data_IF_296945977560
#
_entry.id   IF_296945977560
#
_cell.length_a   1.000
_cell.length_b   1.000
_cell.length_c   1.000
_cell.angle_alpha   90.00
_cell.angle_beta   90.00
_cell.angle_gamma   90.00
#
_symmetry.space_group_name_H-M   'P 1'
#
loop_
_entity.id
_entity.type
_entity.pdbx_description
1 polymer ?
#
# COMPACT_ATOMS: atom_id res chain seq x y z
N UNK A 1 2.47 -3.40 1.38
CA UNK A 1 3.65 -3.08 0.28
C UNK A 1 4.18 -1.58 0.98
N UNK A 2 5.28 -1.45 1.21
CA UNK A 2 6.35 -0.69 1.46
C UNK A 2 6.36 0.55 0.51
N UNK A 3 6.29 1.22 0.33
CA UNK A 3 6.78 2.59 -0.92
C UNK A 3 7.54 3.32 -0.15
N UNK A 4 9.39 3.33 0.00
CA UNK A 4 9.65 4.10 0.49
C UNK A 4 10.78 4.69 -0.93
N UNK A 5 11.15 6.01 -0.65
CA UNK A 5 11.61 6.50 -1.71
C UNK A 5 13.35 6.19 -1.66
N UNK A 6 13.51 6.09 -2.66
CA UNK A 6 15.44 6.05 -3.60
C UNK A 6 15.82 5.18 -2.83
N UNK A 7 16.75 4.46 -4.07
CA UNK A 7 17.67 3.55 -4.32
C UNK A 7 17.59 2.34 -3.57
N UNK A 8 17.14 1.10 -4.55
CA UNK A 8 17.39 -0.43 -4.39
C UNK A 8 18.24 -0.69 -6.18
N UNK A 9 19.62 -0.56 -6.50
CA UNK A 9 19.74 -1.62 -7.33
C UNK A 9 21.23 -1.43 -7.18
N UNK A 10 22.35 -2.25 -6.52
CA UNK A 10 23.34 -2.63 -6.50
C UNK A 10 23.38 -3.92 -6.93
N UNK A 11 23.43 -4.37 -8.02
CA UNK A 11 23.87 -5.66 -8.86
C UNK A 11 24.98 -5.78 -7.84
N UNK A 12 25.19 -7.56 -7.85
CA UNK A 12 26.01 -8.49 -7.95
C UNK A 12 25.71 -9.73 -7.55
N UNK A 13 25.86 -11.09 -8.28
CA UNK A 13 25.85 -12.27 -7.78
C UNK A 13 26.45 -12.66 -6.90
N UNK A 14 26.06 -13.69 -5.61
CA UNK A 14 26.63 -14.98 -5.60
C UNK A 14 25.41 -15.93 -4.57
N UNK A 15 25.29 -16.89 -4.40
CA UNK A 15 24.88 -17.98 -3.65
C UNK A 15 24.56 -18.23 -1.97
N UNK A 16 23.52 -18.80 -1.33
CA UNK A 16 23.22 -19.17 -0.73
C UNK A 16 23.36 -19.11 0.97
N UNK A 17 22.28 -19.22 1.68
CA UNK A 17 22.00 -19.53 2.80
C UNK A 17 22.15 -18.49 4.03
N UNK A 18 21.03 -17.87 4.53
CA UNK A 18 20.50 -18.15 5.99
C UNK A 18 19.80 -18.16 5.88
N UNK A 19 18.88 -19.21 6.47
CA UNK A 19 17.56 -19.42 7.19
C UNK A 19 17.50 -18.71 8.50
N UNK A 20 16.36 -17.44 8.85
CA UNK A 20 15.37 -17.74 9.76
C UNK A 20 14.35 -16.82 9.54
N UNK A 21 12.91 -17.76 10.23
CA UNK A 21 11.80 -17.71 10.22
C UNK A 21 11.15 -16.70 10.98
N UNK A 22 10.07 -15.89 10.42
CA UNK A 22 9.48 -14.79 11.58
C UNK A 22 7.83 -15.35 11.39
N UNK A 23 7.17 -15.05 12.62
CA UNK A 23 6.31 -16.19 13.27
C UNK A 23 5.24 -14.89 12.50
N UNK A 24 3.83 -15.58 12.41
CA UNK A 24 2.65 -15.29 12.24
C UNK A 24 2.04 -15.37 13.43
N UNK A 25 1.44 -14.27 14.07
CA UNK A 25 0.96 -14.35 15.37
C UNK A 25 -0.73 -13.63 14.94
N UNK A 26 -1.13 -14.91 15.01
CA UNK A 26 -2.51 -14.48 15.60
C UNK A 26 -2.89 -14.87 16.84
N UNK A 27 -3.45 -14.12 17.86
CA UNK A 27 -4.20 -14.41 19.04
C UNK A 27 -4.91 -13.69 19.35
N UNK A 28 -6.37 -13.84 20.02
CA UNK A 28 -7.19 -13.33 19.95
C UNK A 28 -7.31 -13.29 21.49
N UNK A 29 -7.93 -12.03 21.92
CA UNK A 29 -7.84 -11.92 23.31
C UNK A 29 -9.28 -10.65 23.31
N UNK A 30 -10.42 -11.59 24.08
CA UNK A 30 -11.51 -10.20 24.89
C UNK A 30 -11.63 -10.62 26.15
N UNK A 31 -11.75 -9.85 27.03
CA UNK A 31 -12.35 -10.04 28.36
C UNK A 31 -11.17 -8.96 28.96
N UNK A 32 -11.62 -7.53 30.16
CA UNK A 32 -12.81 -7.74 30.49
C UNK A 32 -12.86 -6.42 31.94
N UNK A 33 -14.06 -5.56 31.99
CA UNK A 33 -14.45 -4.61 33.34
C UNK A 33 -13.17 -4.29 33.95
N UNK A 34 -13.38 -2.94 34.17
CA UNK A 34 -13.75 -1.66 35.67
C UNK A 34 -12.95 -2.38 36.89
N UNK A 35 -12.35 -1.15 37.46
CA UNK A 35 -12.34 -0.31 38.53
C UNK A 35 -11.97 0.96 38.96
N UNK A 36 -12.95 1.45 39.59
CA UNK A 36 -12.88 2.73 39.79
C UNK A 36 -11.70 3.88 40.78
N UNK A 37 -12.00 4.88 40.94
CA UNK A 37 -11.09 5.79 42.30
C UNK A 37 -9.73 6.60 41.99
N UNK A 38 -9.93 7.60 42.81
CA UNK A 38 -10.70 8.88 43.33
C UNK A 38 -9.31 9.87 42.70
N UNK A 39 -9.92 11.75 43.19
CA UNK A 39 -9.48 12.71 43.42
C UNK A 39 -9.32 12.55 45.01
N UNK A 40 -8.36 13.91 45.45
CA UNK A 40 -9.05 15.13 46.06
C UNK A 40 -8.44 16.11 45.89
N UNK A 41 -8.98 17.73 45.70
CA UNK A 41 -8.60 18.83 45.82
C UNK A 41 -7.77 18.65 47.09
N UNK A 42 -7.25 20.65 46.58
CA UNK A 42 -6.05 21.38 47.85
C UNK A 42 -5.79 22.72 47.33
N UNK A 43 -6.90 23.78 47.43
CA UNK A 43 -6.82 25.19 47.45
C UNK A 43 -5.35 25.57 47.52
N UNK A 44 -4.80 27.18 47.38
CA UNK A 44 -5.29 28.04 46.46
C UNK A 44 -4.17 29.14 47.33
N UNK A 45 -3.69 30.25 46.26
CA UNK A 45 -3.48 31.14 46.35
C UNK A 45 -3.29 32.68 45.59
N UNK A 46 -3.96 33.57 45.16
CA UNK A 46 -4.07 34.39 44.55
C UNK A 46 -3.24 35.30 44.44
N UNK A 47 -2.68 36.25 43.20
CA UNK A 47 -1.63 37.31 43.14
C UNK A 47 -1.92 38.06 41.66
N UNK A 48 -2.07 39.00 41.38
CA UNK A 48 -2.65 39.97 40.07
C UNK A 48 -1.60 40.41 39.24
N UNK A 49 -2.18 40.29 37.90
CA UNK A 49 -1.46 40.99 36.73
C UNK A 49 -1.33 42.65 36.84
N UNK A 50 -0.82 43.48 35.94
CA UNK A 50 -1.10 43.88 34.71
C UNK A 50 -0.26 44.12 33.95
N UNK A 51 -0.09 43.69 32.34
CA UNK A 51 0.08 44.24 30.90
C UNK A 51 1.31 44.92 30.49
N UNK A 52 2.21 44.00 29.64
CA UNK A 52 2.62 44.38 28.77
C UNK A 52 3.52 46.28 27.96
N UNK A 53 4.44 46.31 27.27
CA UNK A 53 4.89 45.52 26.05
C UNK A 53 6.36 45.65 25.19
N UNK A 54 6.19 44.59 24.24
CA UNK A 54 6.97 44.66 23.20
C UNK A 54 9.00 44.90 22.93
N UNK A 55 9.50 43.80 22.31
CA UNK A 55 10.46 43.84 21.24
C UNK A 55 10.62 43.04 20.51
N UNK A 56 10.30 42.59 19.20
CA UNK A 56 10.85 41.45 18.32
C UNK A 56 12.30 41.13 17.87
N UNK A 57 12.86 40.15 17.90
CA UNK A 57 13.90 39.78 17.06
C UNK A 57 13.79 38.55 16.77
N UNK A 58 13.68 38.57 15.23
CA UNK A 58 13.31 37.62 13.90
C UNK A 58 14.62 37.24 13.78
N UNK A 59 14.60 36.11 13.51
CA UNK A 59 15.52 35.43 11.79
C UNK A 59 16.31 34.80 13.05
N UNK A 60 16.02 33.54 13.03
CA UNK A 60 16.80 31.94 12.28
C UNK A 60 15.61 31.65 11.72
N UNK A 61 16.21 31.28 10.36
CA UNK A 61 15.36 30.77 9.51
C UNK A 61 14.61 29.57 9.45
N UNK A 62 13.75 28.99 8.68
CA UNK A 62 13.21 27.61 8.74
C UNK A 62 14.70 26.93 8.00
N UNK A 63 15.52 26.12 8.53
CA UNK A 63 16.22 24.82 8.04
C UNK A 63 14.87 24.16 6.87
N UNK A 64 15.67 24.22 5.63
CA UNK A 64 14.88 23.37 4.79
C UNK A 64 15.15 21.88 5.41
N UNK A 65 13.98 21.54 5.91
CA UNK A 65 13.58 20.23 6.75
C UNK A 65 13.33 19.28 5.08
N UNK A 66 14.33 18.48 4.75
CA UNK A 66 14.04 17.48 4.29
C UNK A 66 13.00 16.55 5.20
N UNK A 67 11.67 16.54 4.42
CA UNK A 67 10.55 15.84 4.37
C UNK A 67 11.29 14.52 4.40
N UNK A 68 11.80 13.85 5.38
CA UNK A 68 12.26 12.26 5.39
C UNK A 68 10.74 11.93 4.71
N UNK A 69 10.77 10.92 3.74
CA UNK A 69 9.54 10.48 3.54
C UNK A 69 8.88 9.81 4.58
N UNK A 70 8.19 9.93 4.98
CA UNK A 70 7.53 8.68 6.05
C UNK A 70 7.03 7.81 5.79
N UNK A 71 7.87 6.67 5.85
CA UNK A 71 7.65 5.49 4.94
C UNK A 71 6.20 5.23 5.25
N UNK A 72 5.28 5.32 4.57
CA UNK A 72 3.41 4.48 4.69
C UNK A 72 3.40 2.88 3.99
N UNK A 73 2.62 2.39 4.87
CA UNK A 73 2.21 1.20 4.73
C UNK A 73 0.90 0.90 3.98
N UNK A 74 0.48 0.75 2.97
CA UNK A 74 -0.56 0.68 2.02
C UNK A 74 -1.64 -0.87 2.64
N UNK A 75 -2.67 -1.02 3.13
CA UNK A 75 -3.73 -1.45 3.18
C UNK A 75 -4.55 -1.42 2.41
N UNK A 76 -4.92 -2.67 1.48
CA UNK A 76 -5.81 -2.13 0.73
C UNK A 76 -6.85 -3.28 1.00
N UNK A 77 -8.34 -2.60 1.28
CA UNK A 77 -9.68 -3.41 1.66
C UNK A 77 -10.36 -3.89 0.81
N UNK A 78 -10.10 -5.33 0.64
CA UNK A 78 -10.59 -6.12 -0.41
C UNK A 78 -12.19 -5.41 -0.10
N UNK A 79 -12.93 -5.72 0.81
CA UNK A 79 -14.69 -5.89 0.57
C UNK A 79 -14.84 -4.18 0.92
N UNK A 80 -14.38 -3.57 1.56
CA UNK A 80 -14.71 -1.54 1.18
C UNK A 80 -14.63 -0.92 -0.07
N UNK A 81 -13.71 -1.62 -0.56
CA UNK A 81 -12.96 -1.16 -2.15
C UNK A 81 -12.40 0.44 -1.74
N UNK A 82 -11.67 0.44 -0.54
CA UNK A 82 -10.53 1.91 -0.33
C UNK A 82 -8.98 0.97 0.53
N UNK A 83 -8.78 1.58 0.77
CA UNK A 83 -6.93 2.05 0.89
C UNK A 83 -6.87 2.83 2.69
N UNK A 84 -6.73 1.80 3.32
CA UNK A 84 -5.62 2.43 4.34
C UNK A 84 -4.74 2.85 4.62
N UNK A 85 -4.18 4.37 4.84
CA UNK A 85 -2.77 4.41 4.80
C UNK A 85 -2.05 4.67 6.30
N UNK A 86 -0.96 3.81 6.91
CA UNK A 86 -0.59 3.78 8.06
C UNK A 86 1.13 4.74 8.55
N UNK A 87 0.81 5.15 9.02
CA UNK A 87 2.50 5.77 9.28
C UNK A 87 3.32 4.14 9.82
N UNK A 88 4.65 4.19 9.30
CA UNK A 88 5.30 2.85 9.61
C UNK A 88 5.87 2.84 10.75
N UNK A 89 6.55 4.20 11.35
CA UNK A 89 6.86 4.41 12.42
C UNK A 89 6.16 4.11 13.68
N UNK A 90 5.31 4.77 13.85
CA UNK A 90 4.07 4.97 14.44
C UNK A 90 2.77 3.95 14.77
N UNK A 91 2.60 3.22 13.35
CA UNK A 91 1.83 2.67 13.21
C UNK A 91 0.20 2.66 14.19
N UNK A 92 0.38 4.06 13.35
CA UNK A 92 -0.79 4.59 13.23
C UNK A 92 -1.81 5.21 11.93
N UNK A 93 -2.76 4.60 11.93
CA UNK A 93 -3.98 5.23 10.89
C UNK A 93 -3.77 6.54 10.23
N UNK A 94 -3.20 6.95 9.22
CA UNK A 94 -3.46 8.53 9.24
C UNK A 94 -4.68 8.95 8.06
N UNK A 95 -4.83 7.79 7.40
CA UNK A 95 -6.41 8.03 6.80
C UNK A 95 -6.87 6.59 5.88
N UNK A 96 -8.41 7.04 5.45
CA UNK A 96 -8.49 5.94 4.57
C UNK A 96 -9.29 6.88 3.21
N UNK A 97 -8.80 5.70 2.40
CA UNK A 97 -9.33 6.87 0.90
C UNK A 97 -10.21 5.94 0.02
N UNK A 98 -11.02 6.20 -0.49
CA UNK A 98 -11.73 5.22 -1.78
C UNK A 98 -10.93 4.99 -2.88
N UNK A 99 -10.87 3.66 -3.56
CA UNK A 99 -10.19 3.32 -4.67
C UNK A 99 -11.09 2.70 -5.33
N UNK A 100 -12.07 2.53 -5.34
CA UNK A 100 -13.24 1.56 -5.83
C UNK A 100 -13.17 0.05 -6.65
N UNK A 101 -12.20 -0.17 -6.67
CA UNK A 101 -11.42 -1.64 -6.64
C UNK A 101 -10.77 -2.60 -5.28
N UNK A 102 -11.52 -3.98 -5.70
CA UNK A 102 -10.81 -4.87 -4.84
C UNK A 102 -9.31 -5.30 -5.28
N UNK A 103 -8.58 -4.84 -4.54
CA UNK A 103 -7.03 -5.32 -4.94
C UNK A 103 -6.92 -6.18 -3.22
N UNK A 104 -6.69 -7.58 -4.07
CA UNK A 104 -6.38 -8.91 -3.10
C UNK A 104 -5.11 -9.42 -2.62
N UNK A 105 -4.24 -9.70 -3.88
CA UNK A 105 -2.98 -10.78 -3.43
C UNK A 105 -1.69 -9.25 -4.08
N UNK A 106 -1.06 -8.69 -3.29
CA UNK A 106 0.59 -8.23 -3.42
C UNK A 106 1.07 -8.99 -2.57
N UNK A 107 2.36 -9.99 -3.39
CA UNK A 107 3.36 -10.87 -2.31
C UNK A 107 4.12 -9.85 -2.27
N UNK A 108 5.57 -10.08 -2.12
CA UNK A 108 6.51 -9.23 -2.00
C UNK A 108 7.99 -10.30 -2.49
N UNK A 109 7.47 -11.21 -3.35
CA UNK A 109 7.68 -11.53 -4.41
C UNK A 109 7.21 -11.64 -5.48
N UNK A 110 6.21 -10.87 -5.76
CA UNK A 110 5.63 -10.55 -7.17
C UNK A 110 6.27 -8.71 -7.52
N UNK A 111 6.65 -8.95 -8.67
CA UNK A 111 6.62 -7.69 -9.35
C UNK A 111 5.81 -7.13 -9.82
N UNK A 112 5.26 -6.01 -9.05
CA UNK A 112 4.12 -5.06 -9.28
C UNK A 112 3.63 -3.58 -9.56
N UNK A 113 5.51 -3.26 -9.54
CA UNK A 113 5.62 -1.81 -9.60
C UNK A 113 6.57 -1.71 -10.73
N UNK A 114 5.79 -1.05 -12.15
CA UNK A 114 6.39 -0.10 -13.27
C UNK A 114 7.76 0.82 -12.94
N UNK A 115 7.81 1.59 -11.86
CA UNK A 115 8.47 2.85 -11.87
C UNK A 115 7.77 4.00 -11.33
N UNK A 116 6.19 4.28 -11.63
CA UNK A 116 4.86 5.08 -11.41
C UNK A 116 3.70 4.18 -10.50
N UNK A 117 3.66 3.47 -11.14
CA UNK A 117 1.98 2.57 -10.50
C UNK A 117 2.05 1.17 -10.09
N UNK A 118 1.35 0.99 -9.11
CA UNK A 118 1.04 -0.92 -9.03
C UNK A 118 0.55 -0.92 -9.84
N UNK A 119 0.86 -1.92 -10.25
CA UNK A 119 0.17 -2.61 -11.26
C UNK A 119 -0.61 -4.11 -10.52
N UNK A 120 -1.85 -4.15 -10.55
CA UNK A 120 -1.98 -5.23 -10.04
C UNK A 120 -3.97 -5.90 -11.05
N UNK A 121 -4.67 -6.63 -10.18
CA UNK A 121 -5.69 -7.78 -11.07
C UNK A 121 -6.73 -7.03 -10.32
N UNK A 122 -7.93 -7.20 -10.57
CA UNK A 122 -9.47 -7.21 -10.16
C UNK A 122 -10.40 -7.73 -11.23
N UNK A 123 -11.50 -8.43 -10.34
CA UNK A 123 -12.62 -9.41 -11.52
C UNK A 123 -14.05 -8.66 -11.29
N UNK A 124 -14.15 -7.60 -11.37
CA UNK A 124 -15.98 -7.35 -11.65
C UNK A 124 -16.38 -8.69 -12.47
N UNK A 125 -17.77 -8.83 -11.63
CA UNK A 125 -18.68 -10.09 -12.38
C UNK A 125 -18.05 -10.88 -13.27
N UNK A 126 -16.83 -11.57 -12.74
CA UNK A 126 -15.70 -12.39 -13.04
C UNK A 126 -15.44 -12.33 -14.34
N UNK A 127 -15.12 -10.90 -14.95
CA UNK A 127 -14.34 -10.63 -15.56
C UNK A 127 -13.15 -10.01 -15.25
N UNK A 128 -11.85 -10.50 -15.68
CA UNK A 128 -10.17 -10.11 -15.36
C UNK A 128 -10.36 -9.08 -15.97
N UNK A 129 -9.59 -8.04 -15.52
CA UNK A 129 -8.71 -7.22 -15.48
C UNK A 129 -7.67 -6.61 -14.95
N UNK A 130 -6.50 -5.67 -15.86
CA UNK A 130 -5.29 -5.82 -15.40
C UNK A 130 -6.00 -3.94 -14.71
N UNK A 131 -5.46 -3.64 -13.47
CA UNK A 131 -5.56 -2.42 -13.12
C UNK A 131 -3.93 -1.33 -12.86
N UNK A 132 -3.75 -0.02 -12.77
CA UNK A 132 -2.85 0.82 -12.53
C UNK A 132 -3.58 1.44 -11.26
N UNK A 133 -2.33 1.36 -10.20
CA UNK A 133 -3.12 2.18 -9.21
C UNK A 133 -1.45 3.81 -9.22
N UNK A 134 -2.37 4.62 -8.82
CA UNK A 134 -1.29 5.87 -8.38
C UNK A 134 -1.18 5.89 -6.97
N UNK A 135 -0.13 5.27 -6.36
CA UNK A 135 0.16 5.00 -4.75
C UNK A 135 -0.01 6.80 -3.61
N UNK A 136 0.62 7.42 -4.84
CA UNK A 136 0.24 9.10 -4.39
C UNK A 136 -0.80 9.43 -4.05
N UNK A 137 -1.61 9.36 -5.28
CA UNK A 137 -3.01 9.88 -5.64
C UNK A 137 -4.02 8.48 -4.97
N UNK A 138 -4.07 7.52 -4.45
CA UNK A 138 -4.74 6.54 -4.17
C UNK A 138 -5.97 6.00 -5.47
N UNK A 139 -5.40 6.06 -6.46
CA UNK A 139 -6.63 6.17 -7.50
C UNK A 139 -5.97 5.11 -8.44
N UNK A 140 -6.79 4.40 -9.46
CA UNK A 140 -7.09 3.67 -10.63
C UNK A 140 -6.79 4.55 -11.12
N UNK A 141 -5.73 4.39 -11.98
CA UNK A 141 -5.49 5.50 -12.94
C UNK A 141 -5.48 4.77 -14.81
N UNK A 142 -5.85 3.65 -15.02
CA UNK A 142 -5.82 2.97 -16.15
C UNK A 142 -6.41 1.29 -15.38
N UNK A 143 -7.53 0.80 -16.54
CA UNK A 143 -8.22 -0.58 -16.44
C UNK A 143 -7.95 -0.68 -17.87
N UNK A 144 -7.17 -1.91 -18.03
CA UNK A 144 -7.41 -2.63 -19.26
C UNK A 144 -8.30 -4.04 -18.84
N UNK A 145 -9.67 -3.82 -19.72
CA UNK A 145 -10.69 -5.07 -19.49
C UNK A 145 -10.61 -5.96 -20.35
N UNK A 146 -11.22 -6.89 -20.14
CA UNK A 146 -11.71 -7.90 -21.84
C UNK A 146 -10.54 -8.97 -21.82
N UNK A 147 -9.85 -9.61 -20.18
CA UNK A 147 -9.05 -10.39 -20.76
C UNK A 147 -9.11 -11.59 -20.27
N UNK A 148 -10.64 -11.96 -20.02
CA UNK A 148 -11.34 -13.69 -20.34
C UNK A 148 -12.35 -13.33 -18.59
N UNK A 149 -12.63 -14.63 -18.31
CA UNK A 149 -13.10 -15.45 -17.36
C UNK A 149 -12.19 -15.36 -15.77
N UNK A 150 -13.09 -14.96 -15.16
CA UNK A 150 -11.92 -14.88 -13.90
C UNK A 150 -12.11 -16.07 -13.36
N UNK A 151 -12.00 -16.53 -11.90
CA UNK A 151 -10.97 -15.08 -11.17
C UNK A 151 -9.48 -15.16 -11.65
N UNK A 152 -9.53 -13.88 -11.45
CA UNK A 152 -7.88 -13.60 -11.48
C UNK A 152 -7.37 -13.83 -10.38
N UNK A 153 -6.07 -14.29 -10.16
CA UNK A 153 -5.08 -14.60 -8.72
C UNK A 153 -3.73 -13.75 -8.47
N UNK A 154 -3.09 -13.26 -9.77
CA UNK A 154 -1.74 -12.66 -9.86
C UNK A 154 -1.54 -12.03 -11.02
N UNK A 155 -0.98 -10.92 -10.97
CA UNK A 155 -0.29 -10.25 -12.16
C UNK A 155 0.93 -9.70 -11.77
N UNK A 156 1.93 -10.36 -12.57
CA UNK A 156 3.69 -9.84 -12.51
C UNK A 156 3.84 -9.16 -13.52
N UNK A 157 3.73 -7.41 -13.56
CA UNK A 157 5.26 -6.97 -14.16
C UNK A 157 6.36 -7.57 -14.86
N UNK A 158 6.63 -7.73 -15.81
CA UNK A 158 7.75 -8.06 -16.44
C UNK A 158 9.23 -7.75 -16.30
N UNK A 159 10.10 -7.95 -16.11
CA UNK A 159 11.89 -7.22 -15.96
C UNK A 159 11.93 -6.00 -16.97
N UNK A 160 11.17 -5.85 -18.31
CA UNK A 160 11.34 -4.81 -18.80
C UNK A 160 10.27 -3.62 -18.53
N UNK A 161 9.64 -4.13 -17.64
CA UNK A 161 8.15 -3.20 -16.90
C UNK A 161 7.21 -2.40 -18.14
N UNK A 162 6.91 -2.78 -19.61
CA UNK A 162 6.79 -2.57 -20.15
C UNK A 162 5.13 -3.63 -20.11
N UNK A 163 5.73 -5.07 -20.36
CA UNK A 163 4.44 -5.63 -20.06
C UNK A 163 4.05 -6.35 -18.67
N UNK A 164 2.84 -7.29 -18.26
CA UNK A 164 2.94 -7.98 -17.52
C UNK A 164 1.78 -9.08 -18.13
N UNK A 165 1.84 -10.49 -17.27
CA UNK A 165 1.40 -11.71 -16.96
C UNK A 165 0.37 -11.69 -15.83
N UNK A 166 -0.91 -12.36 -16.40
CA UNK A 166 -1.85 -11.95 -15.97
C UNK A 166 -2.44 -13.62 -16.37
N UNK A 167 -3.06 -14.22 -14.87
CA UNK A 167 -3.40 -15.66 -14.92
C UNK A 167 -5.21 -15.64 -15.17
N UNK A 168 -5.97 -15.92 -16.08
CA UNK A 168 -7.06 -16.14 -16.49
C UNK A 168 -8.04 -17.12 -16.02
N UNK A 169 -8.09 -17.31 -14.60
CA UNK A 169 -8.61 -18.82 -14.11
C UNK A 169 -9.44 -19.28 -14.73
N UNK A 170 -10.59 -18.87 -15.29
CA UNK A 170 -11.69 -19.54 -15.75
C UNK A 170 -11.54 -19.77 -17.45
N UNK A 171 -10.04 -19.43 -18.08
CA UNK A 171 -10.18 -19.65 -19.49
C UNK A 171 -8.57 -20.52 -19.33
N UNK A 172 -8.41 -20.60 -18.54
CA UNK A 172 -7.34 -21.99 -18.77
C UNK A 172 -6.23 -21.75 -18.95
N UNK A 173 -5.69 -20.00 -19.31
CA UNK A 173 -4.68 -19.13 -20.10
C UNK A 173 -4.39 -17.90 -19.25
N UNK A 174 -3.20 -17.94 -19.35
CA UNK A 174 -2.04 -16.60 -18.90
C UNK A 174 -2.47 -15.55 -19.92
N UNK A 175 -2.70 -14.58 -19.91
CA UNK A 175 -2.63 -13.80 -21.05
C UNK A 175 -1.36 -12.31 -20.42
N UNK A 176 -0.74 -12.07 -21.97
CA UNK A 176 0.66 -11.34 -21.46
C UNK A 176 0.04 -9.63 -21.68
N UNK A 177 -0.17 -8.67 -21.54
CA UNK A 177 -0.58 -7.27 -21.88
C UNK A 177 0.65 -6.22 -22.09
N UNK A 178 0.27 -5.90 -22.61
CA UNK A 178 0.84 -4.22 -22.89
C UNK A 178 0.62 -3.25 -22.13
N UNK A 179 1.23 -2.50 -20.97
CA UNK A 179 1.00 -1.84 -20.40
C UNK A 179 0.86 -0.53 -20.62
N UNK A 180 1.86 -0.27 -21.98
CA UNK A 180 1.79 1.32 -22.62
C UNK A 180 0.45 1.63 -23.20
N UNK A 181 0.44 0.63 -24.24
CA UNK A 181 -0.54 0.24 -25.38
C UNK A 181 -1.87 0.30 -24.36
N UNK A 182 -1.97 -1.11 -23.77
CA UNK A 182 -3.24 -1.31 -22.82
C UNK A 182 -4.13 -1.83 -23.25
N UNK A 183 -3.47 -3.53 -23.68
CA UNK A 183 -3.91 -3.90 -24.52
C UNK A 183 -3.24 -5.64 -24.54
N UNK A 184 -3.93 -6.66 -24.60
CA UNK A 184 -3.59 -7.64 -24.74
C UNK A 184 -2.45 -7.89 -25.90
N UNK A 185 -1.37 -7.97 -25.97
CA UNK A 185 0.05 -8.68 -26.68
C UNK A 185 -0.41 -9.93 -27.14
N UNK A 186 -0.64 -10.98 -26.26
CA UNK A 186 -0.74 -12.80 -26.24
C UNK A 186 -1.20 -13.40 -25.14
N UNK A 187 -1.84 -14.66 -25.94
CA UNK A 187 -2.00 -15.81 -24.51
C UNK A 187 -1.27 -16.69 -24.88
N UNK A 188 -1.20 -17.26 -23.66
CA UNK A 188 -0.73 -18.73 -24.01
C UNK A 188 -1.41 -19.59 -22.87
N UNK A 189 -1.65 -20.60 -23.31
CA UNK A 189 -2.96 -21.78 -22.73
C UNK A 189 -1.68 -22.89 -21.98
N UNK A 190 -2.65 -22.88 -20.47
CA UNK A 190 -1.39 -23.63 -19.72
C UNK A 190 -2.61 -25.29 -19.28
N UNK A 191 -2.62 -25.61 -17.85
CA UNK A 191 -3.90 -26.44 -17.85
C UNK A 191 -4.71 -25.72 -16.80
N UNK A 192 -6.05 -26.32 -16.54
CA UNK A 192 -6.74 -26.00 -15.81
C UNK A 192 -6.72 -24.89 -14.00
N UNK A 193 -7.06 -23.87 -14.35
CA UNK A 193 -7.43 -23.04 -13.09
C UNK A 193 -5.85 -22.59 -12.67
N UNK A 194 -4.93 -22.14 -13.78
CA UNK A 194 -4.11 -21.11 -13.10
C UNK A 194 -3.50 -20.26 -12.45
#
# INVERSE_FOLDING_TARGET
MFVSGTDWFLSSEVDRRTLLKGVSSAVLGLLGSACNVSMPAGTGHAGSSPAEPSVAAAESGPASGVSESQETVYVFNVGSKDVTLIDAASRRVRETRPLGASVRWLSNEQTYWDGRRIWTYDFPHDQVQAIAIDPRQVAVTRTIAGLGKGPGHSLVVLPDKKKAAINVAGDDLIAFVDLEAGQVDSTLKTGAFP
#
